data_IF_053481197573
#
_entry.id   IF_053481197573
#
_cell.length_a   1.000
_cell.length_b   1.000
_cell.length_c   1.000
_cell.angle_alpha   90.00
_cell.angle_beta   90.00
_cell.angle_gamma   90.00
#
_symmetry.space_group_name_H-M   'P 1'
#
loop_
_entity.id
_entity.type
_entity.pdbx_description
1 polymer ?
#
# COMPACT_ATOMS: atom_id res chain seq x y z
N UNK A 1 6.97 7.03 -4.28
CA UNK A 1 6.01 6.11 -5.46
C UNK A 1 5.05 4.84 -4.45
N UNK A 2 6.25 4.12 -3.90
CA UNK A 2 5.55 3.22 -3.01
C UNK A 2 5.27 3.61 -1.68
N UNK A 3 6.33 4.46 -0.72
CA UNK A 3 5.87 5.34 0.23
C UNK A 3 5.70 7.01 0.05
N UNK A 4 5.12 7.73 0.64
CA UNK A 4 5.03 8.89 0.89
C UNK A 4 6.24 9.55 0.63
N UNK A 5 6.49 11.46 -0.07
CA UNK A 5 7.41 11.87 -0.11
C UNK A 5 8.02 12.46 1.35
N UNK A 6 9.02 12.89 1.76
CA UNK A 6 9.28 13.87 2.94
C UNK A 6 8.99 15.20 2.91
N UNK A 7 8.50 15.72 1.24
CA UNK A 7 7.79 16.80 1.64
C UNK A 7 6.20 17.15 1.70
N UNK A 8 5.36 18.07 1.79
CA UNK A 8 4.28 18.04 1.53
C UNK A 8 3.76 17.98 0.01
N UNK A 9 2.60 16.74 -0.17
CA UNK A 9 2.44 16.20 -0.99
C UNK A 9 0.71 16.21 -1.08
N UNK A 10 -0.14 17.21 -1.86
CA UNK A 10 -1.78 17.50 -2.35
C UNK A 10 -1.85 16.35 -2.54
N UNK A 11 -3.64 16.26 -2.20
CA UNK A 11 -4.38 15.09 -2.62
C UNK A 11 -4.61 14.55 -3.74
N UNK A 12 -4.58 15.31 -4.65
CA UNK A 12 -3.98 14.82 -6.24
C UNK A 12 -2.76 13.76 -6.56
N UNK A 13 -1.84 14.44 -5.87
CA UNK A 13 -0.26 13.98 -5.94
C UNK A 13 -0.18 12.63 -5.71
N UNK A 14 -1.34 12.52 -4.32
CA UNK A 14 -1.23 11.08 -3.53
C UNK A 14 -1.87 10.01 -4.39
N UNK A 15 -2.76 10.43 -4.77
CA UNK A 15 -3.67 8.99 -5.48
C UNK A 15 -2.80 9.34 -6.93
N UNK A 16 -2.29 9.82 -7.72
CA UNK A 16 -1.60 9.57 -8.65
C UNK A 16 -0.75 8.78 -8.01
N UNK A 17 -0.07 9.13 -7.34
CA UNK A 17 1.30 8.23 -6.83
C UNK A 17 0.70 6.72 -6.17
N UNK A 18 -0.16 6.53 -5.85
CA UNK A 18 -1.02 5.13 -5.08
C UNK A 18 -1.23 4.62 -6.27
N UNK A 19 -2.15 5.33 -7.04
CA UNK A 19 -2.21 4.57 -8.48
C UNK A 19 -1.25 4.07 -9.28
N UNK A 20 -0.51 4.23 -9.35
CA UNK A 20 0.94 3.96 -10.07
C UNK A 20 1.74 3.11 -9.74
N UNK A 21 1.44 2.78 -7.69
CA UNK A 21 2.26 1.88 -7.49
C UNK A 21 1.24 0.74 -6.93
N UNK A 22 0.30 0.84 -7.21
CA UNK A 22 -0.74 -0.02 -7.23
C UNK A 22 -0.97 -1.02 -8.78
N UNK A 23 -0.61 -0.02 -9.58
CA UNK A 23 -0.49 -0.60 -10.92
C UNK A 23 0.61 -1.69 -10.81
N UNK A 24 1.51 -1.15 -10.68
CA UNK A 24 3.07 -2.34 -10.76
C UNK A 24 2.75 -3.48 -9.66
N UNK A 25 2.21 -3.12 -8.71
CA UNK A 25 1.98 -4.68 -7.92
C UNK A 25 1.02 -4.99 -8.53
N UNK A 26 0.11 -4.84 -9.45
CA UNK A 26 -1.05 -5.63 -10.06
C UNK A 26 -0.42 -6.33 -10.96
N UNK A 27 0.94 -6.51 -11.75
CA UNK A 27 2.16 -7.74 -12.69
C UNK A 27 3.04 -8.22 -11.55
N UNK A 28 2.56 -7.72 -10.10
CA UNK A 28 3.89 -8.37 -9.70
C UNK A 28 3.93 -9.79 -9.18
N UNK A 29 4.95 -10.93 -9.56
CA UNK A 29 4.65 -12.23 -9.33
C UNK A 29 4.44 -12.52 -7.69
N UNK A 30 4.73 -11.60 -6.67
CA UNK A 30 4.98 -11.64 -5.21
C UNK A 30 4.12 -10.70 -4.75
N UNK A 31 2.92 -10.67 -5.23
CA UNK A 31 2.09 -9.48 -4.89
C UNK A 31 1.06 -10.16 -3.44
N UNK A 32 1.05 -11.53 -3.26
CA UNK A 32 0.28 -12.04 -2.55
C UNK A 32 1.36 -12.19 -1.11
N UNK A 33 2.92 -13.03 -1.40
CA UNK A 33 3.67 -12.86 -0.02
C UNK A 33 3.87 -11.49 0.66
N UNK A 34 4.01 -10.39 -0.55
CA UNK A 34 4.55 -9.39 0.21
C UNK A 34 3.26 -8.46 0.90
N UNK A 35 2.21 -8.76 0.22
CA UNK A 35 1.17 -7.90 1.52
C UNK A 35 0.86 -9.27 2.65
N UNK A 36 1.24 -10.21 2.53
CA UNK A 36 1.03 -11.30 3.82
C UNK A 36 1.76 -10.67 4.64
N UNK A 37 3.02 -10.44 4.51
CA UNK A 37 4.41 -10.32 5.06
C UNK A 37 3.64 -8.52 5.67
N UNK A 38 3.50 -7.92 5.20
CA UNK A 38 2.91 -6.29 5.66
C UNK A 38 2.26 -6.49 6.57
N UNK A 39 0.72 -7.34 6.31
CA UNK A 39 -0.24 -7.25 7.41
C UNK A 39 0.20 -8.02 8.73
N UNK A 40 0.86 -9.14 8.55
CA UNK A 40 1.84 -9.63 9.64
C UNK A 40 2.41 -8.65 10.49
N UNK A 41 3.74 -8.03 10.43
CA UNK A 41 4.42 -7.02 10.59
C UNK A 41 3.36 -5.84 11.52
N UNK A 42 2.46 -5.49 10.41
CA UNK A 42 1.56 -3.79 10.86
C UNK A 42 2.81 -3.04 10.01
N UNK A 43 2.48 -3.40 8.92
CA UNK A 43 3.73 -2.36 8.07
C UNK A 43 2.58 -0.85 8.31
N UNK A 44 3.19 0.39 8.85
CA UNK A 44 2.57 1.45 8.72
C UNK A 44 2.39 2.11 7.47
N UNK A 45 3.42 2.47 7.10
CA UNK A 45 3.52 2.70 5.59
C UNK A 45 3.70 2.17 4.63
N UNK A 46 3.26 3.12 2.89
CA UNK A 46 3.70 2.81 1.90
C UNK A 46 2.28 2.19 1.18
N UNK A 47 2.50 1.19 -0.10
CA UNK A 47 2.10 0.26 -0.47
C UNK A 47 2.66 -0.75 -0.62
N UNK A 48 2.01 -1.59 0.05
CA UNK A 48 2.33 -2.80 0.07
C UNK A 48 1.39 -4.37 -0.47
N UNK A 49 1.64 -5.05 -1.76
CA UNK A 49 0.77 -5.82 -1.95
C UNK A 49 -0.55 -5.12 -3.15
N UNK A 50 -0.15 -4.11 -3.05
CA UNK A 50 -1.27 -3.63 -3.94
C UNK A 50 -2.56 -2.54 -3.19
N UNK A 51 -2.22 -2.15 -1.84
CA UNK A 51 -2.45 -1.87 -0.59
C UNK A 51 -1.96 -1.10 0.14
N UNK A 52 -2.70 0.57 0.52
CA UNK A 52 -2.36 1.22 0.87
C UNK A 52 -2.53 0.89 2.65
N UNK A 53 -2.16 1.76 3.11
CA UNK A 53 -1.99 1.91 4.87
C UNK A 53 -3.71 1.62 5.24
N UNK A 54 -4.17 2.60 4.83
CA UNK A 54 -5.60 2.82 5.13
C UNK A 54 -6.72 1.15 4.38
N UNK A 55 -6.28 0.80 3.52
CA UNK A 55 -6.70 -0.75 3.30
C UNK A 55 -6.19 -1.35 3.79
N UNK A 56 -5.09 -1.94 4.25
CA UNK A 56 -4.42 -2.89 5.05
C UNK A 56 -4.72 -2.46 6.55
N UNK A 57 -5.06 -1.46 7.10
CA UNK A 57 -6.18 -1.39 8.39
C UNK A 57 -7.36 -2.11 7.94
N UNK A 58 -7.90 -1.74 7.46
CA UNK A 58 -9.08 -2.12 6.97
C UNK A 58 -9.44 -3.90 6.64
N UNK A 59 -8.24 -3.80 6.10
CA UNK A 59 -8.28 -5.58 5.90
C UNK A 59 -7.99 -6.65 7.19
N UNK A 60 -7.07 -5.73 8.46
CA UNK A 60 -7.00 -6.18 9.75
C UNK A 60 -8.36 -6.41 10.39
N UNK A 61 -8.60 -5.30 10.40
CA UNK A 61 -10.53 -5.48 10.94
C UNK A 61 -10.86 -5.97 10.69
N UNK A 62 -11.40 -6.67 9.14
CA UNK A 62 -12.02 -7.66 8.62
C UNK A 62 -11.61 -9.12 9.37
N UNK A 63 -10.88 -9.28 9.79
CA UNK A 63 -9.98 -10.38 10.40
C UNK A 63 -10.54 -10.73 11.91
N UNK A 64 -11.24 -9.95 12.26
CA UNK A 64 -11.69 -10.44 13.64
C UNK A 64 -12.92 -10.93 14.09
#
# INVERSE_FOLDING_TARGET
MFFPPTHFERKDEKEDRERRAKAICGACAVQRPCLDYALRIREPHGIWGGMNENERKAAIGQAS
#
